data_IF_245273504866
#
_entry.id   IF_245273504866
#
_cell.length_a   1.000
_cell.length_b   1.000
_cell.length_c   1.000
_cell.angle_alpha   90.00
_cell.angle_beta   90.00
_cell.angle_gamma   90.00
#
_symmetry.space_group_name_H-M   'P 1'
#
loop_
_entity.id
_entity.type
_entity.pdbx_description
1 polymer ?
#
# COMPACT_ATOMS: atom_id res chain seq x y z
N UNK A 1 -8.36 -5.50 12.91
CA UNK A 1 -6.71 -4.84 12.95
C UNK A 1 -7.64 -3.14 12.72
N UNK A 2 -6.84 -2.86 13.21
CA UNK A 2 -7.05 -0.84 13.04
C UNK A 2 -5.63 -0.72 12.54
N UNK A 3 -6.21 0.50 11.96
CA UNK A 3 -5.11 1.37 11.08
C UNK A 3 -4.03 1.76 11.72
N UNK A 4 -3.92 2.15 13.10
CA UNK A 4 -2.79 2.36 13.70
C UNK A 4 -1.69 1.65 14.71
N UNK A 5 -2.45 0.08 14.86
CA UNK A 5 -1.96 -1.54 14.95
C UNK A 5 -1.27 -1.47 13.41
N UNK A 6 -2.26 -0.97 12.84
CA UNK A 6 -1.42 -1.97 11.04
C UNK A 6 0.33 -0.39 10.82
N UNK A 7 -0.18 0.59 11.40
CA UNK A 7 0.91 1.62 11.23
C UNK A 7 2.37 1.35 11.91
N UNK A 8 1.66 0.65 13.45
CA UNK A 8 3.06 0.46 14.04
C UNK A 8 3.64 -0.88 13.43
N UNK A 9 2.93 -1.63 12.93
CA UNK A 9 3.39 -3.00 12.38
C UNK A 9 4.58 -2.59 11.35
N UNK A 10 3.50 -1.65 10.20
CA UNK A 10 4.78 -1.38 9.32
C UNK A 10 5.91 -0.56 9.33
N UNK A 11 5.72 0.53 10.32
CA UNK A 11 6.48 0.92 10.81
C UNK A 11 7.85 0.13 11.12
N UNK A 12 8.25 -1.40 12.05
CA UNK A 12 8.99 -1.96 11.89
C UNK A 12 9.42 -2.84 11.00
N UNK A 13 8.73 -2.95 9.93
CA UNK A 13 8.57 -3.50 8.38
C UNK A 13 9.16 -3.07 7.10
N UNK A 14 10.05 -3.56 6.03
CA UNK A 14 10.56 -3.24 5.09
C UNK A 14 9.34 -2.55 3.92
N UNK A 15 8.29 -3.99 3.75
CA UNK A 15 7.36 -3.88 2.75
C UNK A 15 5.94 -4.24 3.58
N UNK A 16 5.00 -3.94 2.69
CA UNK A 16 4.17 -4.01 2.99
C UNK A 16 2.58 -4.44 1.62
N UNK A 17 1.86 -5.54 2.01
CA UNK A 17 1.55 -6.46 0.82
C UNK A 17 0.14 -5.45 0.36
N UNK A 18 -0.40 -6.04 -0.95
CA UNK A 18 -1.57 -5.00 -1.16
C UNK A 18 -2.53 -5.36 -0.67
N UNK A 19 -2.32 -6.86 -0.15
CA UNK A 19 -3.88 -7.07 0.74
C UNK A 19 -4.17 -6.76 2.30
N UNK A 20 -2.94 -6.27 2.82
CA UNK A 20 -2.56 -5.53 4.28
C UNK A 20 -3.12 -3.94 3.63
N UNK A 21 -2.39 -3.37 2.55
CA UNK A 21 -2.75 -1.86 2.62
C UNK A 21 -4.04 -1.60 1.73
N UNK A 22 -5.00 -2.94 1.47
CA UNK A 22 -6.26 -2.90 1.07
C UNK A 22 -7.31 -2.96 2.53
N UNK A 23 -6.55 -3.79 3.36
CA UNK A 23 -7.33 -3.66 4.55
C UNK A 23 -7.29 -2.68 5.73
N UNK A 24 -6.84 -1.78 5.19
CA UNK A 24 -6.01 -0.64 6.28
C UNK A 24 -6.89 0.11 5.53
N UNK A 25 -7.15 0.30 4.23
CA UNK A 25 -8.04 1.75 3.67
C UNK A 25 -9.74 1.23 2.54
N UNK A 26 -9.94 -0.39 3.78
CA UNK A 26 -11.49 -0.50 3.10
C UNK A 26 -11.07 -0.83 1.64
N UNK A 27 -10.62 -0.98 0.78
CA UNK A 27 -10.59 -1.05 -0.51
C UNK A 27 -10.17 -2.62 -1.01
N UNK A 28 -10.15 -2.76 -1.91
CA UNK A 28 -10.02 -4.14 -2.54
C UNK A 28 -8.48 -4.08 -2.81
N UNK A 29 -7.79 -5.36 -2.99
CA UNK A 29 -6.06 -5.21 -3.16
C UNK A 29 -6.24 -5.02 -4.86
N UNK A 30 -7.10 -4.95 -5.51
CA UNK A 30 -7.15 -4.79 -7.06
C UNK A 30 -7.20 -3.18 -7.01
N UNK A 31 -7.80 -2.62 -6.41
CA UNK A 31 -7.73 -1.05 -6.06
C UNK A 31 -6.93 -0.30 -5.77
N UNK A 32 -5.97 -1.14 -5.18
CA UNK A 32 -4.69 -0.56 -4.70
C UNK A 32 -3.88 -0.67 -5.84
N UNK A 33 -3.72 -2.12 -6.54
CA UNK A 33 -2.83 -2.07 -7.61
C UNK A 33 -3.25 -1.45 -8.74
N UNK A 34 -4.27 -0.63 -8.96
CA UNK A 34 -4.78 0.10 -9.73
C UNK A 34 -3.79 1.64 -9.64
N UNK A 35 -4.20 1.88 -8.43
CA UNK A 35 -3.67 3.23 -8.13
C UNK A 35 -2.22 3.31 -8.16
N UNK A 36 -1.28 2.59 -7.80
CA UNK A 36 -0.19 2.18 -8.26
C UNK A 36 0.55 2.34 -9.76
N UNK A 37 -0.55 1.48 -10.52
CA UNK A 37 -0.58 1.56 -11.49
C UNK A 37 -1.10 2.98 -12.21
N UNK A 38 -1.89 3.70 -11.82
CA UNK A 38 -1.99 5.05 -12.45
C UNK A 38 -0.87 6.20 -12.22
N UNK A 39 -0.03 5.67 -11.46
CA UNK A 39 1.34 6.85 -11.62
C UNK A 39 1.27 7.82 -10.69
N UNK A 40 -0.56 7.94 -9.98
CA UNK A 40 -1.04 9.28 -9.42
C UNK A 40 -0.50 9.41 -7.98
N UNK A 41 -0.02 8.00 -7.51
CA UNK A 41 -0.21 7.81 -5.77
C UNK A 41 1.51 8.35 -5.39
N UNK A 42 1.71 8.07 -4.04
CA UNK A 42 3.50 8.47 -3.83
C UNK A 42 3.57 6.88 -3.55
N UNK A 43 2.80 5.92 -4.11
CA UNK A 43 3.22 4.20 -3.53
C UNK A 43 4.53 4.41 -4.51
N UNK A 44 5.33 3.52 -3.60
CA UNK A 44 7.01 2.67 -4.47
C UNK A 44 6.78 1.67 -3.92
N UNK A 45 6.56 0.67 -5.15
CA UNK A 45 6.71 -0.74 -5.50
C UNK A 45 8.12 -1.36 -5.55
N UNK A 46 7.98 -2.65 -5.11
CA UNK A 46 8.96 -3.45 -5.77
C UNK A 46 7.77 -4.91 -5.98
N UNK A 47 8.68 -5.29 -7.45
CA UNK A 47 7.23 -6.89 -8.00
C UNK A 47 8.59 -7.79 -8.21
N UNK A 48 7.92 -8.81 -7.69
CA UNK A 48 9.30 -10.16 -7.95
C UNK A 48 8.73 -10.57 -8.94
N UNK A 49 9.44 -11.36 -9.76
CA UNK A 49 9.52 -11.64 -11.34
C UNK A 49 8.59 -10.69 -12.18
N UNK A 50 8.71 -9.35 -11.60
CA UNK A 50 7.84 -8.27 -12.65
C UNK A 50 6.22 -8.97 -12.78
N UNK A 51 6.29 -9.75 -11.60
CA UNK A 51 4.47 -10.55 -11.57
C UNK A 51 3.82 -9.18 -10.35
N UNK A 52 2.70 -8.82 -11.05
CA UNK A 52 2.01 -7.90 -10.11
C UNK A 52 0.83 -8.36 -9.29
N UNK A 53 1.01 -9.66 -8.68
CA UNK A 53 0.55 -10.54 -7.96
C UNK A 53 1.30 -10.86 -6.76
N UNK A 54 2.36 -10.67 -6.50
CA UNK A 54 3.54 -10.62 -5.92
C UNK A 54 4.11 -9.38 -5.49
N UNK A 55 3.33 -7.69 -5.79
CA UNK A 55 3.43 -7.06 -5.82
C UNK A 55 3.72 -6.26 -4.43
N UNK A 56 4.64 -5.77 -3.97
CA UNK A 56 4.74 -4.88 -2.03
C UNK A 56 5.49 -4.20 -2.51
N UNK A 57 4.35 -2.93 -1.37
CA UNK A 57 4.96 -1.82 -1.29
C UNK A 57 5.99 -1.55 -0.42
N UNK A 58 6.61 -0.05 -0.34
CA UNK A 58 7.69 0.36 0.79
C UNK A 58 6.64 0.66 1.80
N UNK A 59 6.93 0.60 2.90
CA UNK A 59 5.96 0.99 4.21
C UNK A 59 6.25 2.40 4.88
N UNK A 60 7.11 3.32 4.42
CA UNK A 60 7.42 4.08 4.31
C UNK A 60 6.14 4.89 3.18
N UNK A 61 6.60 4.60 2.43
CA UNK A 61 5.05 5.00 0.90
C UNK A 61 3.56 4.53 1.45
N UNK A 62 3.23 3.53 2.16
CA UNK A 62 2.39 3.04 2.63
C UNK A 62 1.51 3.99 3.30
N UNK A 63 2.49 4.28 4.32
CA UNK A 63 1.83 5.09 5.51
C UNK A 63 2.22 6.30 5.35
N UNK A 64 2.58 6.89 4.30
CA UNK A 64 2.56 8.32 3.33
C UNK A 64 1.01 8.69 2.80
N UNK A 65 0.72 7.36 2.20
CA UNK A 65 -0.24 7.35 1.43
C UNK A 65 -1.73 6.93 2.12
N UNK A 66 -1.27 5.91 3.52
CA UNK A 66 -2.58 6.59 4.63
C UNK A 66 -2.83 7.60 5.06
N UNK A 67 -1.95 8.35 5.41
CA UNK A 67 -1.54 9.50 5.99
C UNK A 67 -2.04 11.00 5.49
N UNK A 68 -1.84 10.70 4.08
CA UNK A 68 -2.46 11.96 3.29
C UNK A 68 -3.74 11.39 3.16
N UNK A 69 -4.42 10.65 3.69
CA UNK A 69 -5.98 10.37 3.29
C UNK A 69 -6.15 10.09 1.38
N UNK A 70 -6.82 9.62 0.91
CA UNK A 70 -7.36 8.83 -0.40
C UNK A 70 -7.93 10.90 -0.93
N UNK A 71 -6.70 11.28 -1.39
CA UNK A 71 -7.28 12.46 -2.39
C UNK A 71 -7.75 11.93 -3.63
N UNK A 72 -8.70 11.41 -3.89
CA UNK A 72 -8.65 11.11 -5.32
C UNK A 72 -8.44 11.63 -6.41
N UNK A 73 -7.77 11.80 -7.34
CA UNK A 73 -7.40 12.61 -8.77
C UNK A 73 -8.26 12.90 -9.35
#
# INVERSE_FOLDING_TARGET
MNIDESMETWRRRRWVSAQELAQAMEVTPRTVRNWWYSRKTPLKAWMAYGDTRFIRFTSASAIEFVQEGFAEP
#
